data_IF_409540693601
#
_entry.id   IF_409540693601
#
_cell.length_a   1.000
_cell.length_b   1.000
_cell.length_c   1.000
_cell.angle_alpha   90.00
_cell.angle_beta   90.00
_cell.angle_gamma   90.00
#
_symmetry.space_group_name_H-M   'P 1'
#
loop_
_entity.id
_entity.type
_entity.pdbx_description
1 polymer ?
#
# COMPACT_ATOMS: atom_id res chain seq x y z
N UNK A 1 11.41 -19.05 3.80
CA UNK A 1 9.67 -18.90 4.33
C UNK A 1 9.89 -17.73 5.07
N UNK A 2 9.09 -16.82 4.98
CA UNK A 2 9.42 -14.92 6.18
C UNK A 2 8.48 -15.24 7.26
N UNK A 3 9.33 -15.31 8.36
CA UNK A 3 8.30 -15.61 9.26
C UNK A 3 7.94 -14.28 9.72
N UNK A 4 6.43 -14.13 9.01
CA UNK A 4 5.38 -13.10 9.67
C UNK A 4 4.77 -12.26 10.62
N UNK A 5 5.56 -13.75 11.54
CA UNK A 5 4.26 -14.03 12.75
C UNK A 5 4.40 -13.44 13.88
N UNK A 6 5.48 -13.25 14.18
CA UNK A 6 6.33 -12.35 15.42
C UNK A 6 6.28 -10.71 14.87
N UNK A 7 6.47 -10.14 14.85
CA UNK A 7 6.59 -8.53 14.42
C UNK A 7 6.51 -7.65 15.83
N UNK A 8 7.71 -7.67 16.31
CA UNK A 8 7.41 -6.79 17.48
C UNK A 8 7.52 -5.52 17.32
N UNK A 9 6.81 -5.07 18.23
CA UNK A 9 6.04 -3.82 18.44
C UNK A 9 5.65 -2.13 17.85
N UNK A 10 7.03 -2.00 17.47
CA UNK A 10 7.42 -1.15 16.01
C UNK A 10 8.39 -1.27 15.08
N UNK A 11 8.40 -2.92 14.73
CA UNK A 11 8.84 -3.17 13.69
C UNK A 11 8.59 -2.39 12.63
N UNK A 12 9.39 -2.03 11.89
CA UNK A 12 9.19 -2.31 10.03
C UNK A 12 10.21 -2.71 9.28
N UNK A 13 9.44 -3.84 8.72
CA UNK A 13 9.96 -4.84 7.68
C UNK A 13 9.86 -4.38 6.13
N UNK A 14 11.13 -4.42 5.66
CA UNK A 14 11.24 -4.01 3.97
C UNK A 14 11.51 -5.36 3.27
N UNK A 15 10.81 -5.49 2.30
CA UNK A 15 11.13 -6.67 1.61
C UNK A 15 11.11 -6.69 0.28
N UNK A 16 12.24 -6.60 -0.77
CA UNK A 16 12.50 -6.48 -2.15
C UNK A 16 12.14 -8.17 -2.69
N UNK A 17 11.84 -7.20 -4.19
CA UNK A 17 11.75 -8.56 -4.97
C UNK A 17 10.51 -9.10 -4.56
N UNK A 18 9.15 -9.29 -3.62
CA UNK A 18 8.21 -9.68 -2.63
C UNK A 18 7.60 -10.58 -3.66
N UNK A 19 7.29 -10.22 -4.91
CA UNK A 19 6.66 -11.33 -6.05
C UNK A 19 7.20 -12.10 -6.55
N UNK A 20 7.74 -13.01 -8.08
CA UNK A 20 7.87 -13.51 -8.83
C UNK A 20 8.21 -12.40 -9.34
N UNK A 21 9.03 -12.20 -11.10
CA UNK A 21 9.24 -11.13 -11.60
C UNK A 21 8.32 -11.57 -12.81
N UNK A 22 7.84 -12.56 -13.16
CA UNK A 22 6.23 -12.22 -14.00
C UNK A 22 5.47 -12.04 -13.19
N UNK A 23 4.83 -12.31 -12.52
CA UNK A 23 3.63 -12.02 -11.63
C UNK A 23 3.86 -10.93 -11.14
N UNK A 24 4.60 -10.09 -10.80
CA UNK A 24 4.69 -8.57 -10.77
C UNK A 24 4.87 -7.74 -11.68
N UNK A 25 5.34 -8.22 -13.09
CA UNK A 25 4.97 -7.30 -14.53
C UNK A 25 3.49 -7.50 -15.16
N UNK A 26 3.11 -9.08 -14.40
CA UNK A 26 1.34 -9.11 -14.81
C UNK A 26 0.94 -8.31 -14.05
N UNK A 27 0.62 -8.26 -13.09
CA UNK A 27 0.11 -6.95 -12.00
C UNK A 27 0.61 -5.63 -12.26
N UNK A 28 1.48 -5.29 -12.44
CA UNK A 28 1.79 -3.88 -13.07
C UNK A 28 1.43 -3.45 -14.27
N UNK A 29 1.32 -4.40 -15.24
CA UNK A 29 0.70 -3.98 -16.72
C UNK A 29 -0.62 -3.91 -16.24
N UNK A 30 -1.37 -4.86 -15.90
CA UNK A 30 -2.96 -5.05 -15.00
C UNK A 30 -3.00 -3.62 -14.60
N UNK A 31 -2.58 -3.12 -13.61
CA UNK A 31 -2.97 -1.46 -12.31
C UNK A 31 -2.57 -0.41 -13.29
N UNK A 32 -1.31 -0.48 -14.10
CA UNK A 32 -0.83 0.86 -14.74
C UNK A 32 -0.96 1.19 -16.38
N UNK A 33 -0.59 0.04 -16.53
CA UNK A 33 -0.61 -0.16 -18.38
C UNK A 33 -1.92 -0.28 -18.84
N UNK A 34 -2.84 -0.93 -18.31
CA UNK A 34 -4.06 -1.29 -19.55
C UNK A 34 -4.48 -0.42 -19.15
N UNK A 35 -6.04 0.70 -19.86
CA UNK A 35 -6.84 1.18 -19.72
C UNK A 35 -8.12 0.60 -18.96
N UNK A 36 -8.07 0.02 -19.24
CA UNK A 36 -9.56 -1.01 -18.36
C UNK A 36 -9.39 -1.13 -17.14
N UNK A 37 -8.33 -1.19 -16.54
CA UNK A 37 -8.64 -1.35 -14.92
C UNK A 37 -8.76 0.23 -14.57
N UNK A 38 -10.09 -0.30 -13.45
CA UNK A 38 -10.70 1.30 -12.78
C UNK A 38 -10.48 1.66 -11.74
N UNK A 39 -9.36 3.21 -11.83
CA UNK A 39 -9.66 4.27 -11.02
C UNK A 39 -10.18 5.01 -10.85
N UNK A 40 -10.70 5.26 -9.62
CA UNK A 40 -11.61 5.94 -8.90
C UNK A 40 -11.01 7.57 -8.14
N UNK A 41 -11.30 8.14 -8.78
CA UNK A 41 -11.19 9.55 -8.54
C UNK A 41 -11.82 9.81 -6.31
N UNK A 42 -10.65 9.87 -6.09
CA UNK A 42 -11.18 9.91 -3.99
C UNK A 42 -10.91 10.93 -3.89
N UNK A 43 -12.08 11.80 -3.28
CA UNK A 43 -12.66 13.35 -2.93
C UNK A 43 -12.46 13.03 -1.30
N UNK A 44 -12.67 11.98 -0.76
CA UNK A 44 -12.68 11.17 0.95
C UNK A 44 -11.25 10.87 1.41
N UNK A 45 -10.50 11.69 1.70
CA UNK A 45 -8.72 11.17 2.40
C UNK A 45 -9.34 11.24 3.49
N UNK A 46 -8.77 10.67 4.24
CA UNK A 46 -8.39 10.70 5.80
C UNK A 46 -7.72 11.96 6.29
N UNK A 47 -6.85 12.54 5.26
CA UNK A 47 -6.33 14.37 5.75
C UNK A 47 -6.46 15.06 4.17
N UNK A 48 -6.95 15.97 4.49
CA UNK A 48 -7.12 16.94 2.64
C UNK A 48 -6.40 17.65 3.14
N UNK A 49 -5.02 17.19 2.24
CA UNK A 49 -3.73 17.82 1.77
C UNK A 49 -3.39 18.38 0.30
N UNK A 50 -4.95 18.50 -0.10
CA UNK A 50 -4.64 19.45 -1.61
C UNK A 50 -4.56 18.62 -2.62
N UNK A 51 -3.91 17.32 -2.44
CA UNK A 51 -3.14 16.20 -3.62
C UNK A 51 -4.27 14.91 -3.89
N UNK A 52 -4.59 15.04 -5.51
CA UNK A 52 -5.77 14.04 -5.88
C UNK A 52 -4.98 13.01 -5.73
N UNK A 53 -6.16 12.45 -5.37
CA UNK A 53 -5.80 10.48 -5.35
C UNK A 53 -6.69 9.51 -5.74
N UNK A 54 -6.36 8.80 -6.88
CA UNK A 54 -7.63 7.79 -7.38
C UNK A 54 -7.03 6.48 -6.74
N UNK A 55 -8.08 5.25 -6.39
CA UNK A 55 -8.09 4.71 -5.22
C UNK A 55 -9.31 3.09 -6.38
N UNK A 56 -8.42 2.26 -6.04
CA UNK A 56 -9.43 0.64 -6.68
C UNK A 56 -9.42 0.21 -5.32
N UNK A 57 -10.43 -0.11 -4.93
CA UNK A 57 -11.14 -0.97 -3.66
C UNK A 57 -11.13 -2.69 -4.06
N UNK A 58 -10.51 -3.21 -3.57
CA UNK A 58 -10.01 -4.41 -4.29
C UNK A 58 -11.13 -5.46 -2.91
N UNK A 59 -10.87 -5.26 -1.79
CA UNK A 59 -11.33 -5.86 -0.72
C UNK A 59 -11.49 -5.15 0.58
N UNK A 60 -13.04 -4.97 0.62
CA UNK A 60 -13.11 -4.11 1.65
C UNK A 60 -14.76 -5.22 2.94
N UNK A 61 -13.99 -4.92 4.24
CA UNK A 61 -14.83 -5.50 5.37
C UNK A 61 -15.18 -6.43 5.16
N UNK A 62 -14.36 -7.48 5.25
CA UNK A 62 -14.17 -8.61 4.76
C UNK A 62 -15.22 -9.85 3.54
N UNK A 63 -15.32 -8.71 2.77
CA UNK A 63 -15.86 -8.97 1.07
C UNK A 63 -15.10 -8.30 -0.07
N UNK A 64 -14.44 -9.66 -0.98
CA UNK A 64 -14.02 -8.95 -2.07
C UNK A 64 -15.11 -8.20 -2.79
N UNK A 65 -14.14 -7.26 -3.69
CA UNK A 65 -15.00 -5.63 -3.76
C UNK A 65 -14.88 -5.46 -5.57
N UNK A 66 -14.22 -6.58 -5.79
CA UNK A 66 -13.47 -5.77 -7.49
C UNK A 66 -13.28 -7.30 -8.41
N UNK A 67 -13.72 -7.61 -9.21
CA UNK A 67 -13.50 -8.44 -10.16
C UNK A 67 -11.63 -8.75 -10.33
N UNK A 68 -10.98 -7.62 -10.09
CA UNK A 68 -9.87 -7.90 -10.30
C UNK A 68 -9.28 -8.79 -8.96
N UNK A 69 -9.64 -8.88 -7.80
CA UNK A 69 -9.46 -9.64 -6.25
C UNK A 69 -8.54 -10.64 -6.58
N UNK A 70 -8.77 -11.40 -7.41
CA UNK A 70 -7.84 -12.73 -7.84
C UNK A 70 -6.63 -12.38 -8.10
N UNK A 71 -5.88 -11.39 -8.68
CA UNK A 71 -4.82 -10.97 -8.54
C UNK A 71 -4.19 -10.59 -7.50
N UNK A 72 -4.87 -10.48 -6.21
CA UNK A 72 -3.91 -10.43 -5.13
C UNK A 72 -3.56 -11.84 -4.53
N UNK A 73 -4.14 -12.92 -4.79
CA UNK A 73 -3.74 -14.41 -4.47
C UNK A 73 -2.32 -14.71 -3.97
N UNK A 74 -1.31 -14.30 -5.07
CA UNK A 74 -0.18 -14.25 -4.78
C UNK A 74 0.33 -13.56 -3.28
N UNK A 75 0.12 -12.76 -2.90
CA UNK A 75 0.17 -12.10 -1.95
C UNK A 75 -0.22 -12.53 -0.44
N UNK A 76 -1.27 -13.26 -0.48
CA UNK A 76 -1.96 -14.06 0.22
C UNK A 76 -1.39 -15.47 0.33
N UNK A 77 -1.07 -15.63 -0.68
CA UNK A 77 -0.07 -16.96 -0.47
C UNK A 77 1.13 -16.78 0.31
N UNK A 78 1.89 -15.48 0.16
CA UNK A 78 3.02 -15.46 0.91
C UNK A 78 2.90 -14.63 2.09
N UNK A 79 1.86 -14.06 2.57
CA UNK A 79 1.19 -13.12 3.81
C UNK A 79 0.62 -13.64 4.51
N UNK A 80 -0.38 -14.76 4.12
CA UNK A 80 -0.64 -16.24 4.94
C UNK A 80 -1.58 -15.07 5.82
N UNK A 81 -2.67 -13.95 5.74
CA UNK A 81 -3.32 -13.55 6.57
C UNK A 81 -4.49 -14.61 7.25
N UNK A 82 -4.64 -14.35 8.46
CA UNK A 82 -5.87 -15.15 9.20
C UNK A 82 -7.23 -14.29 8.98
N UNK A 83 -7.29 -13.41 8.73
CA UNK A 83 -8.44 -12.47 8.10
C UNK A 83 -7.82 -11.47 7.65
N UNK A 84 -8.52 -10.60 6.15
CA UNK A 84 -7.92 -9.97 5.55
C UNK A 84 -9.59 -8.65 5.64
N UNK A 85 -9.16 -7.11 6.19
CA UNK A 85 -10.15 -6.56 6.26
C UNK A 85 -9.96 -5.74 5.10
N UNK A 86 -9.07 -5.01 4.66
CA UNK A 86 -8.84 -4.03 3.50
C UNK A 86 -8.29 -4.72 2.64
N UNK A 87 -8.17 -3.87 1.09
CA UNK A 87 -7.22 -4.12 0.20
C UNK A 87 -7.34 -2.86 -0.51
N UNK A 88 -7.04 -2.21 -0.75
CA UNK A 88 -6.74 -1.16 -1.78
C UNK A 88 -5.19 -0.62 -2.63
N UNK A 89 -5.81 -0.43 -3.91
CA UNK A 89 -4.64 0.48 -4.18
C UNK A 89 -5.01 1.74 -4.43
N UNK A 90 -3.54 2.66 -3.76
CA UNK A 90 -3.62 4.17 -4.41
C UNK A 90 -3.10 4.64 -5.32
N UNK A 91 -3.52 5.21 -6.42
CA UNK A 91 -2.60 6.40 -7.47
C UNK A 91 -1.98 7.86 -7.08
N UNK A 92 -1.00 7.93 -6.95
CA UNK A 92 -1.74 9.54 -7.03
C UNK A 92 -0.30 9.95 -8.38
N UNK A 93 -0.80 11.27 -8.96
CA UNK A 93 -0.27 11.80 -9.94
C UNK A 93 1.19 12.55 -9.80
N UNK A 94 1.89 13.17 -10.75
CA UNK A 94 3.26 14.34 -10.27
C UNK A 94 3.03 15.26 -10.06
N UNK A 95 3.98 15.62 -9.12
CA UNK A 95 3.61 16.87 -8.55
C UNK A 95 4.99 17.90 -8.74
N UNK A 96 5.19 19.06 -8.66
CA UNK A 96 6.16 20.30 -9.02
C UNK A 96 7.77 19.51 -7.49
N UNK A 97 7.29 18.86 -6.25
CA UNK A 97 7.99 18.80 -5.69
C UNK A 97 7.69 17.50 -4.36
N UNK A 98 8.79 17.09 -4.01
CA UNK A 98 8.75 15.85 -3.09
C UNK A 98 8.07 16.06 -1.45
N UNK A 99 6.94 16.11 -0.99
CA UNK A 99 6.17 16.38 0.17
C UNK A 99 5.79 15.41 0.95
N UNK A 100 6.07 15.07 2.04
CA UNK A 100 5.50 13.89 2.63
C UNK A 100 3.65 14.51 3.09
N UNK A 101 2.89 13.47 3.04
CA UNK A 101 1.13 13.81 3.32
C UNK A 101 1.55 13.52 4.95
N UNK A 102 -0.20 13.95 5.58
CA UNK A 102 0.00 14.03 6.89
C UNK A 102 -0.13 12.29 7.57
N UNK A 103 1.18 12.14 8.31
CA UNK A 103 0.72 11.28 9.11
C UNK A 103 0.17 10.81 9.67
N UNK A 104 -0.96 9.90 9.78
CA UNK A 104 -2.21 8.96 9.88
C UNK A 104 -1.87 7.46 10.17
N UNK A 105 -2.88 6.93 10.80
CA UNK A 105 -3.35 5.57 10.91
C UNK A 105 -4.68 4.66 10.35
N UNK A 106 -4.27 3.84 9.58
CA UNK A 106 -5.37 3.32 8.33
C UNK A 106 -6.53 3.45 9.23
N UNK A 107 -6.45 2.78 10.16
CA UNK A 107 -7.43 2.48 11.97
C UNK A 107 -6.99 2.99 13.46
N UNK A 108 -8.09 3.73 13.94
CA UNK A 108 -8.43 3.72 15.04
C UNK A 108 -9.16 3.87 16.23
N UNK A 109 -9.73 2.27 15.78
CA UNK A 109 -10.08 1.35 16.82
C UNK A 109 -9.23 0.17 17.66
N UNK A 110 -9.52 -0.09 18.95
CA UNK A 110 -8.25 -0.90 19.55
C UNK A 110 -7.68 -2.18 18.81
N UNK A 111 -8.94 -2.56 18.65
CA UNK A 111 -8.51 -3.65 18.02
C UNK A 111 -7.55 -4.01 16.80
N UNK A 112 -8.02 -2.80 15.90
CA UNK A 112 -7.43 -3.08 14.89
C UNK A 112 -5.84 -2.29 15.14
N UNK A 113 -6.10 -1.78 15.74
CA UNK A 113 -4.20 -1.17 16.42
C UNK A 113 -3.89 -1.81 16.88
N UNK A 114 -4.21 -2.95 17.86
CA UNK A 114 -3.21 -3.92 18.54
C UNK A 114 -3.10 -5.06 17.57
N UNK A 115 -3.61 -5.54 17.01
CA UNK A 115 -3.31 -6.94 16.19
C UNK A 115 -3.45 -6.82 14.69
N UNK A 116 -3.61 -6.00 14.13
CA UNK A 116 -3.30 -5.62 12.64
C UNK A 116 -2.18 -5.24 12.16
N UNK A 117 -1.77 -5.38 10.97
CA UNK A 117 -0.66 -5.49 10.35
C UNK A 117 -1.03 -4.31 9.07
N UNK A 118 -0.42 -3.99 8.99
CA UNK A 118 -0.20 -3.08 7.45
C UNK A 118 0.95 -2.87 6.27
N UNK A 119 0.41 -3.13 4.97
CA UNK A 119 1.90 -3.69 4.38
C UNK A 119 1.50 -2.54 3.10
N UNK A 120 2.27 -1.80 2.61
CA UNK A 120 2.09 -1.06 1.03
C UNK A 120 3.52 -1.57 0.93
N UNK A 121 2.81 -2.15 -0.96
CA UNK A 121 3.63 -3.17 -1.96
C UNK A 121 3.34 -1.59 -3.18
N UNK A 122 4.71 -1.59 -3.30
CA UNK A 122 4.93 -0.60 -4.84
C UNK A 122 4.53 -1.27 -5.85
N UNK A 123 3.87 0.22 -6.55
CA UNK A 123 3.54 -0.90 -8.07
C UNK A 123 5.10 -0.39 -9.06
N UNK A 124 5.25 0.76 -8.96
CA UNK A 124 6.39 1.46 -9.70
C UNK A 124 7.79 2.15 -8.84
N UNK A 125 8.68 2.44 -9.47
CA UNK A 125 9.60 3.39 -8.34
C UNK A 125 9.50 4.26 -8.62
N UNK A 126 9.91 5.46 -7.82
CA UNK A 126 9.57 6.86 -7.72
C UNK A 126 10.03 7.68 -6.52
N UNK A 127 10.97 8.60 -6.64
CA UNK A 127 11.55 8.86 -5.60
C UNK A 127 10.56 9.78 -4.14
N UNK A 128 9.27 9.69 -4.49
CA UNK A 128 8.50 9.82 -3.43
C UNK A 128 8.36 8.49 -2.26
N UNK A 129 9.27 8.77 -0.94
CA UNK A 129 8.98 7.76 0.07
C UNK A 129 7.74 7.57 0.60
N UNK A 130 7.59 6.26 1.05
CA UNK A 130 6.82 6.28 2.73
C UNK A 130 7.28 6.64 3.64
N UNK A 131 7.05 7.34 4.75
CA UNK A 131 7.48 8.24 6.11
C UNK A 131 6.93 7.48 7.35
N UNK A 132 7.52 7.73 8.45
CA UNK A 132 6.78 7.29 9.22
C UNK A 132 6.97 8.12 10.39
N UNK A 133 6.28 8.03 11.87
CA UNK A 133 6.73 9.08 13.38
C UNK A 133 8.04 9.04 13.53
N UNK A 134 9.10 8.55 13.20
CA UNK A 134 10.46 7.87 13.61
C UNK A 134 11.29 8.50 12.51
N UNK A 135 10.50 9.37 11.48
CA UNK A 135 11.48 10.27 10.35
C UNK A 135 12.27 8.98 9.87
N UNK A 136 11.78 7.84 9.93
CA UNK A 136 12.30 6.52 9.23
C UNK A 136 11.51 6.84 7.87
N UNK A 137 12.33 6.63 6.29
CA UNK A 137 12.27 6.95 5.25
C UNK A 137 12.29 5.24 4.21
N UNK A 138 11.11 4.77 3.84
CA UNK A 138 11.25 3.89 3.07
C UNK A 138 11.26 4.52 1.46
N UNK A 139 11.85 3.93 0.97
CA UNK A 139 11.89 4.48 -0.88
C UNK A 139 10.63 3.60 -1.59
N UNK A 140 10.56 4.24 -2.27
CA UNK A 140 9.34 3.97 -3.34
C UNK A 140 10.07 2.92 -4.48
N UNK A 141 10.59 1.62 -4.02
CA UNK A 141 11.59 0.56 -5.53
C UNK A 141 10.05 -0.47 -5.15
N UNK A 142 9.73 -0.67 -7.19
CA UNK A 142 9.04 -1.43 -8.09
C UNK A 142 9.09 -2.44 -7.02
N UNK A 143 8.13 -3.60 -6.91
CA UNK A 143 8.28 -4.88 -6.42
C UNK A 143 8.83 -4.66 -5.04
N UNK A 144 9.08 -3.85 -4.34
CA UNK A 144 9.34 -3.95 -2.67
C UNK A 144 8.17 -3.30 -2.11
N UNK A 145 7.67 -4.55 -0.99
CA UNK A 145 6.59 -4.36 0.38
C UNK A 145 7.50 -3.77 1.57
N UNK A 146 6.37 -3.03 2.67
CA UNK A 146 7.06 -2.88 3.77
C UNK A 146 5.38 -3.07 4.56
N UNK A 147 5.80 -3.85 5.36
CA UNK A 147 5.25 -4.73 6.24
C UNK A 147 5.33 -3.51 7.80
N UNK A 148 4.42 -3.59 8.94
CA UNK A 148 4.07 -2.83 9.88
C UNK A 148 3.30 -2.72 10.57
N UNK A 149 3.07 -2.61 11.87
CA UNK A 149 1.93 -3.00 12.74
C UNK A 149 1.36 -1.91 12.34
N UNK A 150 -0.47 -1.88 12.56
CA UNK A 150 -0.97 -0.72 12.06
C UNK A 150 -1.38 0.50 13.18
N UNK A 151 -0.73 0.48 13.88
CA UNK A 151 -0.65 1.28 15.15
C UNK A 151 0.22 2.62 14.23
N UNK A 152 1.27 1.67 13.80
CA UNK A 152 2.50 2.46 13.36
C UNK A 152 2.03 4.08 12.64
N UNK A 153 2.01 4.98 12.73
CA UNK A 153 1.82 6.48 12.09
C UNK A 153 3.13 6.62 10.99
N UNK A 154 1.95 6.83 9.81
CA UNK A 154 2.70 6.72 8.23
C UNK A 154 2.26 7.82 7.75
N UNK A 155 2.71 7.94 6.39
CA UNK A 155 2.29 8.80 5.33
C UNK A 155 2.97 8.46 4.10
N UNK A 156 2.50 8.45 2.98
CA UNK A 156 3.14 8.52 1.80
C UNK A 156 3.87 10.18 1.34
N UNK A 157 3.96 10.25 0.04
CA UNK A 157 4.72 11.59 -0.21
C UNK A 157 4.39 11.62 -1.76
N UNK A 158 4.21 12.94 -2.29
CA UNK A 158 4.30 13.62 -3.53
C UNK A 158 5.78 12.66 -4.02
N UNK A 159 5.40 12.97 -5.56
CA UNK A 159 6.84 12.45 -6.81
C UNK A 159 7.10 13.34 -7.81
N UNK A 160 8.23 13.43 -7.99
CA UNK A 160 8.22 14.13 -9.09
C UNK A 160 9.19 13.66 -10.57
N UNK A 161 9.38 12.26 -10.71
CA UNK A 161 10.30 11.68 -11.16
C UNK A 161 9.80 10.55 -12.48
N UNK A 162 8.25 10.58 -11.95
CA UNK A 162 7.76 9.61 -12.77
C UNK A 162 6.18 10.21 -12.68
N UNK A 163 5.00 9.99 -14.51
CA UNK A 163 3.91 10.63 -14.21
C UNK A 163 2.69 9.73 -13.20
N UNK A 164 3.16 8.61 -12.43
CA UNK A 164 2.03 8.32 -11.18
C UNK A 164 3.01 7.66 -10.48
N UNK A 165 2.85 7.48 -9.14
CA UNK A 165 2.95 6.81 -8.15
C UNK A 165 1.70 5.39 -7.60
N UNK A 166 1.80 4.17 -8.15
CA UNK A 166 0.84 3.65 -7.72
C UNK A 166 0.98 2.64 -6.35
N UNK A 167 0.49 1.99 -5.59
CA UNK A 167 0.84 1.46 -4.24
C UNK A 167 -0.40 0.81 -3.69
N UNK A 168 -0.04 -0.82 -3.54
CA UNK A 168 -1.44 -1.68 -3.06
C UNK A 168 -1.25 -1.44 -1.23
N UNK A 169 -2.57 -1.20 -0.50
CA UNK A 169 -2.02 -0.89 0.63
C UNK A 169 -3.31 -2.48 1.71
N UNK A 170 -2.23 -3.46 1.95
CA UNK A 170 -3.22 -4.31 3.04
C UNK A 170 -3.41 -4.09 4.17
N UNK A 171 -4.46 -4.48 4.94
CA UNK A 171 -4.54 -4.10 5.92
C UNK A 171 -5.24 -5.74 6.73
N UNK A 172 -4.68 -6.63 7.86
CA UNK A 172 -5.21 -7.86 7.63
C UNK A 172 -4.72 -8.24 9.61
N UNK A 173 -5.67 -9.51 10.11
CA UNK A 173 -4.95 -9.74 10.99
C UNK A 173 -4.10 -11.05 11.05
#
# INVERSE_FOLDING_TARGET
MFDIEVMKHDEIRVIDNFLDKKIFKDLQDTLLNKSEFPWFLNYNKVIDDGVTQFTHMFYYDFIPNSAYYNNLLPFFKILQPNAIKRVKANLTIKETEVKPYGLHQDYNDDLSLNQMKTAIYFLNTTNGPSVFENNKKVNCVENRIVIFPTKVLHAGSTHTDSQVRGVINFNWF
#
